data_IF_084909919694
#
_entry.id   IF_084909919694
#
_cell.length_a   1.000
_cell.length_b   1.000
_cell.length_c   1.000
_cell.angle_alpha   90.00
_cell.angle_beta   90.00
_cell.angle_gamma   90.00
#
_symmetry.space_group_name_H-M   'P 1'
#
loop_
_entity.id
_entity.type
_entity.pdbx_description
1 polymer ?
#
# COMPACT_ATOMS: atom_id res chain seq x y z
N UNK A 1 10.45 -54.97 22.13
CA UNK A 1 11.46 -55.35 20.40
C UNK A 1 11.02 -54.58 19.78
N UNK A 2 11.54 -53.72 19.26
CA UNK A 2 11.30 -52.47 18.02
C UNK A 2 12.30 -52.90 17.33
N UNK A 3 12.78 -53.92 16.18
CA UNK A 3 13.79 -53.33 15.69
C UNK A 3 13.73 -52.41 14.29
N UNK A 4 14.64 -51.82 14.44
CA UNK A 4 14.57 -50.67 13.62
C UNK A 4 14.39 -50.40 11.78
N UNK A 5 14.24 -49.41 11.15
CA UNK A 5 14.06 -48.82 9.81
C UNK A 5 15.55 -48.88 9.69
N UNK A 6 15.83 -49.69 8.05
CA UNK A 6 17.45 -49.36 7.51
C UNK A 6 17.59 -48.33 6.87
N UNK A 7 18.45 -47.49 7.64
CA UNK A 7 19.51 -46.11 7.00
C UNK A 7 20.15 -46.76 5.76
N UNK A 8 19.55 -46.66 4.42
CA UNK A 8 19.88 -47.29 2.57
C UNK A 8 21.20 -45.51 3.15
N UNK A 9 22.76 -46.50 3.02
CA UNK A 9 23.78 -46.00 2.64
C UNK A 9 23.42 -45.27 0.88
N UNK A 10 23.45 -44.06 0.77
CA UNK A 10 23.69 -43.59 -0.36
C UNK A 10 25.24 -43.49 -0.60
N UNK A 11 25.55 -44.33 -1.92
CA UNK A 11 26.97 -44.86 -1.88
C UNK A 11 27.33 -43.39 -2.59
N UNK A 12 28.78 -43.31 -2.22
CA UNK A 12 30.04 -42.26 -2.78
C UNK A 12 30.01 -42.89 -4.59
N UNK A 13 29.51 -42.08 -5.78
CA UNK A 13 30.61 -42.57 -7.05
C UNK A 13 30.70 -41.26 -7.51
N UNK A 14 32.16 -41.39 -8.17
CA UNK A 14 32.42 -40.69 -8.60
C UNK A 14 31.26 -39.19 -9.85
N UNK A 15 32.15 -38.06 -9.08
CA UNK A 15 31.35 -37.35 -10.28
C UNK A 15 32.37 -36.82 -11.67
N UNK A 16 30.97 -37.39 -12.40
CA UNK A 16 30.89 -37.42 -13.70
C UNK A 16 30.20 -35.73 -13.90
N UNK A 17 31.41 -34.77 -14.25
CA UNK A 17 30.56 -33.19 -14.48
C UNK A 17 30.42 -32.77 -15.56
N UNK A 18 28.74 -33.82 -15.99
CA UNK A 18 28.17 -33.28 -17.53
C UNK A 18 27.56 -31.82 -16.96
N UNK A 19 28.26 -31.24 -17.93
CA UNK A 19 26.94 -29.85 -18.16
C UNK A 19 25.92 -29.49 -18.46
N UNK A 20 24.68 -30.17 -17.45
CA UNK A 20 23.69 -29.41 -17.69
C UNK A 20 23.28 -28.55 -18.19
N UNK A 21 22.86 -27.58 -18.75
CA UNK A 21 22.51 -26.73 -18.97
C UNK A 21 20.64 -26.77 -19.01
N UNK A 22 19.91 -26.11 -17.84
CA UNK A 22 18.43 -26.09 -17.86
C UNK A 22 18.04 -24.90 -18.56
N UNK A 23 17.30 -25.75 -19.68
CA UNK A 23 16.60 -24.46 -20.70
C UNK A 23 14.74 -24.25 -20.11
N UNK A 24 14.39 -23.57 -19.81
CA UNK A 24 13.04 -22.82 -19.33
C UNK A 24 12.04 -23.62 -20.44
N UNK A 25 10.78 -23.40 -20.25
CA UNK A 25 9.59 -23.64 -21.04
C UNK A 25 9.39 -22.49 -21.88
N UNK A 26 10.40 -21.07 -22.50
CA UNK A 26 10.12 -20.48 -23.16
C UNK A 26 11.78 -20.06 -23.84
N UNK A 27 12.41 -20.96 -24.16
CA UNK A 27 13.93 -20.88 -24.91
C UNK A 27 15.09 -20.40 -23.83
N UNK A 28 14.54 -19.82 -22.86
CA UNK A 28 15.37 -19.15 -22.23
C UNK A 28 16.56 -19.86 -21.33
N UNK A 29 17.38 -19.77 -21.64
CA UNK A 29 18.84 -20.11 -20.91
C UNK A 29 19.52 -19.64 -19.26
N UNK A 30 18.34 -20.58 -18.20
CA UNK A 30 18.85 -19.96 -16.79
C UNK A 30 20.66 -19.99 -16.53
N UNK A 31 21.05 -19.57 -15.39
CA UNK A 31 22.08 -20.19 -14.55
C UNK A 31 22.46 -21.59 -14.84
N UNK A 32 23.42 -22.08 -14.61
CA UNK A 32 23.97 -23.28 -14.56
C UNK A 32 24.27 -23.91 -13.22
N UNK A 33 23.47 -23.18 -12.05
CA UNK A 33 22.95 -23.22 -10.81
C UNK A 33 21.47 -22.23 -10.57
N UNK A 34 20.17 -23.13 -11.07
CA UNK A 34 19.10 -22.67 -11.05
C UNK A 34 18.51 -22.77 -9.25
N UNK A 35 18.44 -21.83 -8.67
CA UNK A 35 18.00 -21.67 -7.58
C UNK A 35 17.04 -23.16 -7.42
N UNK A 36 17.28 -23.85 -5.95
CA UNK A 36 16.52 -24.99 -6.52
C UNK A 36 14.77 -24.94 -6.34
N UNK A 37 13.83 -25.76 -7.07
CA UNK A 37 12.78 -25.15 -6.63
C UNK A 37 11.89 -24.65 -5.40
N UNK A 38 12.12 -23.56 -4.94
CA UNK A 38 12.04 -22.69 -4.02
C UNK A 38 10.17 -23.10 -3.62
N UNK A 39 9.33 -23.91 -4.62
CA UNK A 39 7.73 -24.32 -4.07
C UNK A 39 7.61 -25.12 -3.66
N UNK A 40 7.72 -25.64 -2.57
CA UNK A 40 7.05 -26.75 -1.98
C UNK A 40 5.81 -26.79 -1.57
N UNK A 41 5.38 -27.80 -1.59
CA UNK A 41 3.79 -28.18 -1.52
C UNK A 41 3.25 -27.18 -0.32
N UNK A 42 4.06 -26.95 1.09
CA UNK A 42 4.22 -26.05 1.68
C UNK A 42 3.45 -24.76 1.97
N UNK A 43 4.34 -24.36 0.62
CA UNK A 43 4.18 -22.87 0.13
C UNK A 43 2.52 -22.72 -0.07
N UNK A 44 1.67 -23.32 -0.68
CA UNK A 44 0.22 -23.26 -1.08
C UNK A 44 -0.64 -23.21 0.01
N UNK A 45 0.06 -24.43 1.33
CA UNK A 45 -0.55 -24.07 2.85
C UNK A 45 -1.07 -23.15 3.07
N UNK A 46 -2.27 -22.30 2.83
CA UNK A 46 -2.73 -21.29 3.96
C UNK A 46 -2.75 -21.78 5.29
N UNK A 47 -1.88 -21.01 5.82
CA UNK A 47 -1.75 -20.99 7.48
C UNK A 47 -2.33 -20.28 8.57
N UNK A 48 -2.85 -18.97 7.58
CA UNK A 48 -3.44 -18.19 8.12
C UNK A 48 -5.05 -17.91 7.76
N UNK A 49 -5.58 -17.77 8.27
CA UNK A 49 -6.93 -17.55 7.93
C UNK A 49 -7.15 -15.83 7.42
N UNK A 50 -7.89 -15.73 5.73
CA UNK A 50 -7.78 -14.06 5.59
C UNK A 50 -8.44 -13.46 6.90
N UNK A 51 -8.30 -12.12 7.60
CA UNK A 51 -9.21 -11.71 8.24
C UNK A 51 -8.36 -10.60 8.79
N UNK A 52 -8.36 -9.47 9.63
CA UNK A 52 -8.04 -8.34 10.71
C UNK A 52 -6.74 -8.87 11.32
N UNK A 53 -5.16 -8.26 10.81
CA UNK A 53 -4.06 -8.47 11.22
C UNK A 53 -3.37 -7.24 12.05
N UNK A 54 -2.35 -7.73 13.15
CA UNK A 54 -2.24 -6.36 13.57
C UNK A 54 -2.77 -5.60 14.92
N UNK A 55 -2.22 -4.30 15.09
CA UNK A 55 -3.60 -3.43 15.88
C UNK A 55 -5.39 -3.11 15.02
N UNK A 56 -5.64 -3.68 14.22
CA UNK A 56 -7.48 -3.87 13.73
C UNK A 56 -7.44 -4.94 14.53
N UNK A 57 -6.84 -6.40 14.73
CA UNK A 57 -7.40 -7.48 15.35
C UNK A 57 -7.47 -6.97 16.55
N UNK A 58 -6.90 -6.45 17.39
CA UNK A 58 -7.21 -6.51 19.05
C UNK A 58 -8.66 -5.35 18.81
N UNK A 59 -9.39 -4.76 18.21
CA UNK A 59 -10.07 -4.37 18.50
C UNK A 59 -11.57 -4.76 17.79
N UNK A 60 -12.90 -5.15 18.86
CA UNK A 60 -13.82 -5.67 18.38
C UNK A 60 -14.38 -4.91 17.54
N UNK A 61 -14.82 -4.08 18.01
CA UNK A 61 -15.49 -3.06 17.20
C UNK A 61 -14.81 -1.66 16.95
N UNK A 62 -14.47 -1.53 15.69
CA UNK A 62 -13.67 0.14 15.03
C UNK A 62 -14.41 0.47 14.45
N UNK A 63 -14.65 1.99 14.88
CA UNK A 63 -14.91 3.26 14.26
C UNK A 63 -14.77 3.91 13.24
N UNK A 64 -15.65 4.09 12.01
CA UNK A 64 -15.12 4.62 11.05
C UNK A 64 -13.34 5.83 11.30
N UNK A 65 -13.90 6.21 11.94
CA UNK A 65 -12.37 7.18 12.14
C UNK A 65 -11.34 6.66 12.91
N UNK A 66 -11.45 5.55 13.53
CA UNK A 66 -9.99 4.79 14.00
C UNK A 66 -9.86 3.55 13.08
N UNK A 67 -10.79 3.65 12.07
CA UNK A 67 -10.47 2.60 10.53
C UNK A 67 -9.39 3.89 9.89
N UNK A 68 -9.66 5.15 9.55
CA UNK A 68 -9.21 5.45 8.67
C UNK A 68 -8.00 5.83 9.58
N UNK A 69 -7.89 5.92 10.45
CA UNK A 69 -6.55 6.40 11.30
C UNK A 69 -5.50 4.89 10.98
N UNK A 70 -6.34 3.90 10.90
CA UNK A 70 -4.86 2.46 11.04
C UNK A 70 -4.27 2.28 9.82
N UNK A 71 -5.52 3.59 8.39
CA UNK A 71 -4.66 3.38 7.38
C UNK A 71 -3.97 4.90 6.94
N UNK A 72 -3.86 5.62 7.88
CA UNK A 72 -3.70 7.03 7.58
C UNK A 72 -3.11 7.29 9.05
N UNK A 73 -2.05 7.38 9.06
CA UNK A 73 -2.02 8.13 10.72
C UNK A 73 -1.38 9.43 10.91
N UNK A 74 -1.47 9.82 12.27
CA UNK A 74 -1.75 11.29 12.19
C UNK A 74 -0.07 12.19 11.82
N UNK A 75 0.90 10.92 12.60
CA UNK A 75 2.66 11.29 11.83
C UNK A 75 2.37 11.45 10.37
N UNK A 76 1.79 10.57 9.39
CA UNK A 76 1.56 11.21 8.13
C UNK A 76 0.82 12.56 7.84
N UNK A 77 0.36 12.60 8.01
CA UNK A 77 -0.59 14.31 8.45
C UNK A 77 0.36 14.69 8.53
N UNK A 78 1.32 15.25 9.65
CA UNK A 78 1.82 15.81 9.92
C UNK A 78 3.25 16.29 8.57
N UNK A 79 3.40 15.25 8.19
CA UNK A 79 4.58 15.31 7.29
C UNK A 79 4.22 16.14 5.98
N UNK A 80 3.37 15.57 5.37
CA UNK A 80 2.04 16.14 4.54
C UNK A 80 1.70 17.14 4.57
N UNK A 81 1.59 18.09 5.90
CA UNK A 81 1.19 19.58 6.24
C UNK A 81 2.38 20.23 6.22
N UNK A 82 3.76 19.63 6.74
CA UNK A 82 4.94 20.75 6.82
C UNK A 82 5.28 20.89 5.39
N UNK A 83 5.41 19.59 4.77
CA UNK A 83 5.93 20.07 3.53
C UNK A 83 5.02 20.74 2.21
N UNK A 84 3.30 20.53 2.52
CA UNK A 84 2.61 21.72 2.17
C UNK A 84 3.15 23.41 2.12
N UNK A 85 3.13 23.08 4.04
CA UNK A 85 3.96 24.74 4.43
C UNK A 85 4.66 25.41 3.83
N UNK A 86 5.85 24.32 3.90
CA UNK A 86 6.90 24.82 3.12
C UNK A 86 7.25 25.21 1.53
N UNK A 87 5.87 24.45 0.69
CA UNK A 87 5.17 24.68 -0.33
C UNK A 87 4.86 26.32 -0.72
N UNK A 88 4.12 26.19 0.64
CA UNK A 88 3.20 27.67 0.27
C UNK A 88 3.87 28.50 0.89
N UNK A 89 4.87 28.62 1.34
CA UNK A 89 5.85 30.10 1.84
C UNK A 89 6.80 29.79 0.42
N UNK A 90 7.61 28.56 0.18
CA UNK A 90 8.04 28.96 -1.33
C UNK A 90 7.81 29.76 -2.40
N UNK A 91 6.20 29.90 -2.61
CA UNK A 91 5.26 30.38 -3.44
C UNK A 91 5.05 31.31 -3.19
N UNK A 92 5.03 31.57 -2.12
CA UNK A 92 4.41 33.51 -1.52
C UNK A 92 5.73 34.39 -1.67
N UNK A 93 6.75 34.07 -1.70
CA UNK A 93 7.52 34.25 -1.99
C UNK A 93 7.95 35.26 -3.22
N UNK A 94 7.37 33.91 -4.23
CA UNK A 94 7.38 34.25 -5.32
C UNK A 94 6.39 34.93 -6.42
N UNK A 95 4.94 34.90 -5.83
CA UNK A 95 3.98 35.23 -6.37
C UNK A 95 3.33 36.11 -5.76
N UNK A 96 2.69 37.27 -6.20
CA UNK A 96 2.15 38.52 -5.44
C UNK A 96 0.78 38.38 -5.18
N UNK A 97 -0.24 37.37 -4.60
CA UNK A 97 -1.17 36.93 -5.29
C UNK A 97 -2.04 36.94 -3.18
N UNK A 98 -3.35 37.15 -3.55
CA UNK A 98 -3.88 37.56 -2.34
C UNK A 98 -3.65 36.80 -1.14
N UNK A 99 -3.54 37.44 0.53
CA UNK A 99 -2.70 36.80 1.45
C UNK A 99 -3.26 35.78 2.05
N UNK A 100 -4.72 35.63 1.81
CA UNK A 100 -5.36 34.28 2.44
C UNK A 100 -5.25 33.04 1.49
N UNK A 101 -4.43 32.89 0.49
CA UNK A 101 -4.37 31.95 -0.22
C UNK A 101 -3.23 31.45 -0.04
N UNK A 102 -2.47 32.19 0.48
CA UNK A 102 -0.99 31.51 1.06
C UNK A 102 -0.70 31.36 2.25
N UNK A 103 -1.72 31.57 3.34
CA UNK A 103 -2.14 30.89 4.88
C UNK A 103 -1.30 29.63 4.96
N UNK A 104 -0.34 29.39 5.75
CA UNK A 104 -0.14 28.18 6.00
C UNK A 104 -1.27 27.31 6.62
N UNK A 105 -1.38 25.84 6.40
CA UNK A 105 -2.41 25.13 6.54
C UNK A 105 -2.21 24.50 7.99
N UNK A 106 -3.79 24.43 8.77
CA UNK A 106 -3.14 23.65 9.73
C UNK A 106 -3.39 21.94 9.49
N UNK A 107 -2.98 21.63 10.45
CA UNK A 107 -2.71 19.91 10.65
C UNK A 107 -4.47 19.42 10.53
N UNK A 108 -5.55 20.23 11.43
CA UNK A 108 -6.79 19.52 11.45
C UNK A 108 -7.36 19.91 9.99
N UNK A 109 -6.69 20.85 9.33
CA UNK A 109 -7.65 21.64 8.48
C UNK A 109 -6.79 20.26 6.80
N UNK A 110 -5.49 19.84 7.06
CA UNK A 110 -5.32 18.79 6.02
C UNK A 110 -5.76 17.68 6.39
N UNK A 111 -6.29 16.92 7.70
CA UNK A 111 -7.28 15.94 8.27
C UNK A 111 -8.73 15.96 7.38
N UNK A 112 -9.13 16.54 7.78
CA UNK A 112 -10.66 16.99 7.28
C UNK A 112 -10.21 17.24 5.42
N UNK A 113 -9.63 17.58 4.94
CA UNK A 113 -9.31 17.69 3.18
C UNK A 113 -8.72 16.09 2.69
N UNK A 114 -7.99 15.47 3.54
CA UNK A 114 -7.81 13.89 3.01
C UNK A 114 -9.18 12.89 3.21
N UNK A 115 -9.94 13.21 4.15
CA UNK A 115 -10.73 12.96 4.98
C UNK A 115 -12.28 12.96 3.85
N UNK A 116 -12.67 14.10 3.62
CA UNK A 116 -13.32 14.88 2.46
C UNK A 116 -12.61 13.95 0.90
N UNK A 117 -11.34 13.63 0.71
CA UNK A 117 -11.25 12.77 -0.81
C UNK A 117 -12.26 11.58 -0.92
N UNK A 118 -12.32 10.64 -0.55
CA UNK A 118 -12.88 9.49 -0.32
C UNK A 118 -14.46 9.94 -1.43
N UNK A 119 -15.13 11.01 -0.43
CA UNK A 119 -16.66 11.36 -1.27
C UNK A 119 -16.77 11.97 -2.15
N UNK A 120 -15.63 12.67 -3.17
CA UNK A 120 -15.43 12.87 -4.25
C UNK A 120 -15.20 11.68 -5.05
N UNK A 121 -14.84 10.25 -4.72
CA UNK A 121 -14.88 9.27 -5.76
C UNK A 121 -15.98 8.14 -5.27
N UNK A 122 -16.82 8.87 -3.99
CA UNK A 122 -18.18 8.04 -4.20
C UNK A 122 -19.23 8.60 -5.01
N UNK A 123 -19.11 9.96 -5.64
CA UNK A 123 -20.16 10.83 -6.34
C UNK A 123 -19.22 10.07 -7.92
N UNK A 124 -18.02 9.87 -8.12
CA UNK A 124 -17.49 9.86 -9.53
C UNK A 124 -16.91 11.28 -10.17
N UNK A 125 -17.21 12.11 -9.37
CA UNK A 125 -16.47 13.64 -9.29
C UNK A 125 -15.21 14.17 -9.23
N UNK A 126 -14.19 12.62 -9.78
CA UNK A 126 -12.23 12.58 -9.68
C UNK A 126 -12.02 13.82 -10.54
N UNK A 127 -13.33 14.17 -11.87
CA UNK A 127 -12.73 14.48 -13.08
C UNK A 127 -13.36 15.78 -13.04
N UNK A 128 -14.37 16.38 -11.96
CA UNK A 128 -15.06 17.32 -12.41
C UNK A 128 -14.29 18.69 -12.35
N UNK A 129 -14.59 19.78 -12.15
CA UNK A 129 -14.33 21.39 -11.85
C UNK A 129 -14.53 21.36 -10.38
N UNK A 130 -13.19 21.78 -9.90
CA UNK A 130 -13.37 22.02 -8.30
C UNK A 130 -14.90 23.51 -8.24
N UNK A 131 -14.40 24.15 -8.72
CA UNK A 131 -16.01 25.35 -8.53
C UNK A 131 -17.16 24.27 -8.45
N UNK A 132 -17.35 23.32 -9.52
CA UNK A 132 -18.81 22.51 -9.25
C UNK A 132 -18.64 21.28 -7.94
N UNK A 133 -17.93 21.51 -7.25
CA UNK A 133 -17.81 20.50 -6.08
C UNK A 133 -18.77 21.00 -4.92
N UNK A 134 -17.86 22.72 -5.00
CA UNK A 134 -18.69 23.45 -3.81
C UNK A 134 -19.64 24.54 -4.46
N UNK A 135 -20.25 24.22 -5.66
CA UNK A 135 -21.54 25.13 -6.18
C UNK A 135 -22.93 25.01 -5.42
N UNK A 136 -23.61 26.08 -4.61
CA UNK A 136 -24.29 25.87 -4.26
C UNK A 136 -26.11 26.16 -4.55
N UNK A 137 -25.58 26.20 -6.32
CA UNK A 137 -26.94 26.79 -7.21
C UNK A 137 -27.68 25.05 -7.59
N UNK A 138 -28.89 25.22 -7.04
CA UNK A 138 -29.71 24.30 -6.87
C UNK A 138 -29.74 23.45 -8.66
N UNK A 139 -29.14 23.56 -9.21
CA UNK A 139 -28.83 22.98 -10.75
C UNK A 139 -28.04 21.61 -11.01
N UNK A 140 -26.71 22.04 -9.17
CA UNK A 140 -25.85 20.68 -9.42
C UNK A 140 -25.99 19.90 -8.49
N UNK A 141 -24.98 18.56 -8.25
CA UNK A 141 -25.35 17.63 -7.14
C UNK A 141 -24.43 18.19 -6.19
N UNK A 142 -25.07 18.57 -5.09
CA UNK A 142 -24.33 19.29 -3.84
C UNK A 142 -23.52 17.92 -3.32
N UNK A 143 -22.14 18.29 -3.32
CA UNK A 143 -21.61 17.27 -2.36
C UNK A 143 -21.00 17.50 -1.03
N UNK A 144 -20.68 19.26 -0.97
CA UNK A 144 -20.16 19.55 0.01
C UNK A 144 -21.09 21.07 1.17
N UNK A 145 -21.86 21.29 0.54
CA UNK A 145 -22.82 22.41 0.71
C UNK A 145 -24.10 22.20 1.74
#
# INVERSE_FOLDING_TARGET
>A
MIDGIPEERCSDSEKVVVKIQYSGKIEYKWSKNPPAPSRICQHNTVRQRPGLIGPAASKSDITTEESFELLVDYNIIQIINNYTNEKINDNSEKTFTDAFSTINVSVIAMKSFIELSPLIRVFQSGHEDVEFLWATDETIRDIFG
#
